data_IF_336106045137
#
_entry.id   IF_336106045137
#
_cell.length_a   1.000
_cell.length_b   1.000
_cell.length_c   1.000
_cell.angle_alpha   90.00
_cell.angle_beta   90.00
_cell.angle_gamma   90.00
#
_symmetry.space_group_name_H-M   'P 1'
#
loop_
_entity.id
_entity.type
_entity.pdbx_description
1 polymer ?
#
# COMPACT_ATOMS: atom_id res chain seq x y z
N UNK A 1 -20.57 18.14 -8.46
CA UNK A 1 -19.50 17.44 -9.04
C UNK A 1 -18.13 17.21 -8.82
N UNK A 2 -17.60 16.12 -8.77
CA UNK A 2 -15.92 16.06 -8.72
C UNK A 2 -15.17 16.35 -10.08
N UNK A 3 -14.24 17.36 -9.76
CA UNK A 3 -13.63 17.86 -11.01
C UNK A 3 -12.09 17.04 -11.12
N UNK A 4 -11.54 16.97 -9.60
CA UNK A 4 -10.06 16.47 -9.84
C UNK A 4 -10.28 15.49 -8.62
N UNK A 5 -9.37 14.51 -8.29
CA UNK A 5 -8.69 13.37 -7.32
C UNK A 5 -7.58 14.27 -6.61
N UNK A 6 -7.40 13.89 -5.31
CA UNK A 6 -5.93 13.83 -4.73
C UNK A 6 -5.56 12.56 -4.02
N UNK A 7 -4.30 12.03 -3.61
CA UNK A 7 -4.30 10.94 -2.96
C UNK A 7 -3.15 11.73 -2.28
N UNK A 8 -3.13 11.88 -1.25
CA UNK A 8 -2.02 12.46 0.09
C UNK A 8 -1.41 11.68 1.02
N UNK A 9 -0.64 10.92 0.90
CA UNK A 9 0.53 10.16 1.96
C UNK A 9 1.21 11.05 2.80
N UNK A 10 1.40 10.53 4.11
CA UNK A 10 1.94 10.86 4.67
C UNK A 10 3.87 10.70 5.03
N UNK A 11 4.54 11.16 5.03
CA UNK A 11 6.09 10.62 4.65
C UNK A 11 6.59 9.44 6.10
N UNK A 12 5.97 9.84 7.25
CA UNK A 12 6.52 8.67 8.37
C UNK A 12 5.33 7.39 8.94
N UNK A 13 4.40 7.75 7.91
CA UNK A 13 3.30 6.54 8.43
C UNK A 13 3.62 5.45 8.85
N UNK A 14 3.18 4.80 9.74
CA UNK A 14 3.75 3.87 10.67
C UNK A 14 3.28 2.58 10.22
N UNK A 15 2.18 2.56 9.36
CA UNK A 15 1.08 1.70 8.56
C UNK A 15 2.14 0.97 8.04
N UNK A 16 3.38 1.89 7.09
CA UNK A 16 4.03 1.19 6.03
C UNK A 16 5.79 0.16 6.50
N UNK A 17 5.72 0.65 8.16
CA UNK A 17 6.76 -0.54 8.78
C UNK A 17 6.28 -1.31 9.28
N UNK A 18 4.95 -1.84 9.30
CA UNK A 18 4.80 -3.28 9.94
C UNK A 18 5.27 -4.08 9.30
N UNK A 19 6.32 -4.61 8.99
CA UNK A 19 5.85 -6.33 8.77
C UNK A 19 5.68 -7.14 9.87
N UNK A 20 4.41 -7.59 9.39
CA UNK A 20 3.77 -8.50 10.25
C UNK A 20 4.40 -10.00 10.23
N UNK A 21 4.84 -10.55 8.91
CA UNK A 21 5.43 -11.90 8.60
C UNK A 21 6.74 -11.65 9.47
N UNK A 22 7.38 -10.97 10.59
CA UNK A 22 7.90 -11.27 11.21
C UNK A 22 7.49 -11.16 12.78
N UNK A 23 6.69 -10.84 12.72
CA UNK A 23 5.83 -10.45 14.02
C UNK A 23 5.48 -11.87 14.28
N UNK A 24 5.11 -12.39 13.27
CA UNK A 24 4.30 -13.89 13.50
C UNK A 24 5.15 -14.90 13.90
N UNK A 25 6.10 -15.05 13.04
CA UNK A 25 7.09 -15.97 13.45
C UNK A 25 7.70 -15.64 15.02
N UNK A 26 7.97 -14.44 15.60
CA UNK A 26 8.39 -14.38 16.67
C UNK A 26 7.23 -14.72 17.38
N UNK A 27 6.54 -15.07 17.35
CA UNK A 27 5.64 -15.60 18.01
C UNK A 27 5.05 -16.97 17.91
N UNK A 28 5.99 -17.64 17.76
CA UNK A 28 6.08 -19.09 17.15
C UNK A 28 5.48 -19.58 16.01
N UNK A 29 4.90 -19.06 14.82
CA UNK A 29 4.52 -19.62 13.94
C UNK A 29 5.57 -19.78 13.09
N UNK A 30 5.77 -21.16 12.57
CA UNK A 30 7.01 -22.01 11.40
C UNK A 30 7.01 -21.31 9.98
N UNK A 31 8.03 -21.18 9.45
CA UNK A 31 7.97 -21.20 8.34
C UNK A 31 7.35 -21.86 7.67
N UNK A 32 6.95 -23.29 7.81
CA UNK A 32 6.30 -24.20 7.14
C UNK A 32 4.50 -23.62 6.94
N UNK A 33 4.62 -23.65 8.00
CA UNK A 33 2.83 -23.06 8.17
C UNK A 33 3.00 -22.02 7.01
N UNK A 34 3.75 -20.76 7.18
CA UNK A 34 3.66 -19.70 6.60
C UNK A 34 3.96 -20.19 4.89
N UNK A 35 4.46 -20.81 4.55
CA UNK A 35 4.23 -21.65 3.01
C UNK A 35 2.88 -22.33 2.65
N UNK A 36 2.84 -23.34 3.91
CA UNK A 36 1.06 -24.04 3.33
C UNK A 36 0.31 -23.07 3.34
N UNK A 37 -0.02 -22.18 4.28
CA UNK A 37 -0.65 -20.85 3.74
C UNK A 37 -0.61 -19.85 2.44
N UNK A 38 0.90 -19.80 2.43
CA UNK A 38 0.97 -18.89 0.91
C UNK A 38 0.74 -19.72 -0.22
N UNK A 39 1.14 -21.39 -0.58
CA UNK A 39 0.86 -21.96 -1.17
C UNK A 39 -1.00 -22.27 -1.59
N UNK A 40 -2.00 -21.85 -0.12
CA UNK A 40 -3.25 -21.97 -0.30
C UNK A 40 -3.94 -20.80 -1.15
N UNK A 41 -4.48 -20.40 -2.21
CA UNK A 41 -5.01 -19.27 -2.99
C UNK A 41 -6.26 -18.75 -2.19
N UNK A 42 -5.92 -18.15 -1.01
CA UNK A 42 -6.31 -16.96 0.29
C UNK A 42 -6.58 -15.91 -0.32
N UNK A 43 -5.22 -15.38 -1.06
CA UNK A 43 -5.01 -14.22 -1.48
C UNK A 43 -4.05 -14.12 -2.54
N UNK A 44 -4.76 -14.06 -3.82
CA UNK A 44 -3.63 -14.16 -5.14
C UNK A 44 -2.44 -14.83 -4.67
N UNK A 45 -2.09 -16.06 -4.03
CA UNK A 45 -0.85 -16.57 -4.17
C UNK A 45 0.09 -16.09 -3.30
N UNK A 46 0.16 -15.14 -2.61
CA UNK A 46 0.73 -13.94 -2.07
C UNK A 46 0.71 -13.41 -0.62
N UNK A 47 0.48 -14.10 0.30
CA UNK A 47 0.22 -14.17 1.86
C UNK A 47 0.89 -13.30 2.20
N UNK A 48 2.18 -13.82 1.99
CA UNK A 48 3.66 -13.28 2.63
C UNK A 48 3.92 -11.83 1.96
N UNK A 49 3.54 -11.83 0.88
CA UNK A 49 3.57 -10.04 0.41
C UNK A 49 2.37 -9.26 1.25
N UNK A 50 1.48 -9.16 1.30
CA UNK A 50 0.02 -9.12 1.88
C UNK A 50 0.43 -8.86 3.48
N UNK A 51 1.32 -9.68 4.06
CA UNK A 51 1.88 -9.76 5.07
C UNK A 51 2.84 -9.06 5.97
N UNK A 52 3.76 -8.69 4.59
CA UNK A 52 4.80 -8.06 4.99
C UNK A 52 4.74 -6.47 4.51
N UNK A 53 3.47 -5.99 4.01
CA UNK A 53 2.72 -5.01 3.71
C UNK A 53 3.72 -4.36 2.45
N UNK A 54 3.65 -2.74 2.06
CA UNK A 54 4.37 -1.86 1.46
C UNK A 54 5.41 -1.74 1.69
N UNK A 55 6.70 -1.62 1.03
CA UNK A 55 7.44 -1.63 1.36
C UNK A 55 8.11 -0.01 1.31
N UNK A 56 7.28 0.88 0.68
CA UNK A 56 7.47 2.86 0.81
C UNK A 56 5.75 3.44 0.72
N UNK A 57 5.69 4.52 1.40
CA UNK A 57 4.62 4.90 1.33
C UNK A 57 4.20 5.42 -0.75
N UNK A 58 5.40 6.19 -0.82
CA UNK A 58 5.66 5.83 -2.59
C UNK A 58 4.70 4.69 -2.94
N UNK A 59 5.53 3.46 -3.08
CA UNK A 59 4.67 2.89 -3.56
C UNK A 59 3.12 2.59 -3.34
N UNK A 60 2.74 2.88 -2.39
CA UNK A 60 1.76 2.77 -1.58
C UNK A 60 0.35 3.55 -2.43
N UNK A 61 1.32 4.88 -2.53
CA UNK A 61 0.43 6.01 -3.77
C UNK A 61 0.54 5.77 -4.98
N UNK A 62 1.25 5.46 -5.68
CA UNK A 62 1.76 5.23 -6.73
C UNK A 62 0.59 3.48 -7.29
N UNK A 63 0.54 2.86 -6.07
CA UNK A 63 -0.20 1.77 -6.66
C UNK A 63 -1.69 2.48 -6.90
N UNK A 64 -2.31 3.17 -5.72
CA UNK A 64 -3.52 3.62 -5.45
C UNK A 64 -3.73 4.55 -6.74
N UNK A 65 -2.84 5.10 -6.86
CA UNK A 65 -2.90 6.31 -8.38
C UNK A 65 -3.15 5.48 -9.12
N UNK A 66 -2.64 4.55 -9.70
CA UNK A 66 -3.03 3.63 -10.94
C UNK A 66 -4.39 2.72 -10.87
N UNK A 67 -4.60 2.50 -9.71
CA UNK A 67 -5.53 1.36 -9.42
C UNK A 67 -6.68 2.74 -9.55
N UNK A 68 -7.04 4.21 -9.01
CA UNK A 68 -8.07 5.08 -9.21
C UNK A 68 -8.07 5.45 -11.24
N UNK A 69 -7.21 5.75 -11.16
CA UNK A 69 -7.10 6.05 -12.64
C UNK A 69 -7.93 5.02 -13.54
N UNK A 70 -7.42 3.36 -12.92
CA UNK A 70 -7.67 2.41 -14.15
C UNK A 70 -9.04 2.27 -14.09
N UNK A 71 -9.57 2.46 -12.61
CA UNK A 71 -10.95 1.70 -12.40
C UNK A 71 -12.26 2.24 -13.17
N UNK A 72 -12.98 1.28 -13.42
CA UNK A 72 -14.07 1.29 -14.57
C UNK A 72 -15.12 2.72 -13.97
N UNK A 73 -15.29 3.04 -13.05
CA UNK A 73 -16.22 3.86 -12.54
C UNK A 73 -15.70 5.46 -12.48
N UNK A 74 -14.39 5.55 -12.67
CA UNK A 74 -14.24 6.64 -12.41
C UNK A 74 -13.28 7.32 -13.90
N UNK A 75 -14.27 8.32 -14.48
CA UNK A 75 -14.01 8.76 -15.53
C UNK A 75 -12.66 8.94 -15.99
N UNK A 76 -12.62 9.09 -16.94
CA UNK A 76 -10.93 8.87 -17.53
C UNK A 76 -10.70 10.67 -17.96
N UNK A 77 -11.36 11.41 -17.91
CA UNK A 77 -11.37 12.75 -17.77
C UNK A 77 -10.66 13.88 -16.42
N UNK A 78 -10.97 12.73 -15.24
CA UNK A 78 -11.09 13.51 -13.65
C UNK A 78 -9.46 13.51 -13.87
N UNK A 79 -8.45 13.96 -13.41
CA UNK A 79 -7.37 14.24 -13.01
C UNK A 79 -7.43 13.48 -11.80
N UNK A 80 -5.97 12.48 -11.38
CA UNK A 80 -5.92 11.63 -10.33
C UNK A 80 -4.57 12.48 -10.09
N UNK A 81 -4.16 13.46 -9.23
CA UNK A 81 -2.95 13.97 -8.16
C UNK A 81 -2.95 13.12 -7.64
N UNK A 82 -1.01 12.63 -6.58
CA UNK A 82 -0.45 12.26 -5.35
C UNK A 82 0.44 12.84 -5.31
N UNK A 83 0.67 12.96 -4.07
CA UNK A 83 1.86 13.88 -3.14
C UNK A 83 1.78 12.96 -1.92
N UNK A 84 3.10 13.33 -1.34
CA UNK A 84 3.55 12.64 0.03
C UNK A 84 3.61 13.92 0.85
N UNK A 85 3.26 14.32 1.88
CA UNK A 85 3.77 15.14 2.64
C UNK A 85 4.50 15.00 3.85
N UNK A 86 5.07 16.20 4.38
CA UNK A 86 6.27 16.02 5.58
C UNK A 86 5.42 16.43 6.58
N UNK A 87 4.79 15.86 7.87
CA UNK A 87 4.45 16.89 8.84
C UNK A 87 5.12 17.64 9.37
N UNK A 88 6.44 16.87 9.56
CA UNK A 88 7.52 17.98 10.19
C UNK A 88 8.21 19.91 9.61
N UNK A 89 8.13 19.30 8.30
CA UNK A 89 8.53 20.53 7.34
C UNK A 89 7.43 21.35 6.69
N UNK A 90 6.09 20.74 6.63
CA UNK A 90 5.13 21.16 6.12
C UNK A 90 4.78 20.73 4.09
N UNK A 91 6.35 20.54 3.40
CA UNK A 91 6.24 20.58 2.68
C UNK A 91 5.47 19.27 2.06
N UNK A 92 5.30 18.91 0.96
CA UNK A 92 4.59 18.53 -0.39
C UNK A 92 5.29 17.73 -1.50
N UNK A 93 5.45 16.59 -1.63
CA UNK A 93 6.47 16.48 -3.10
C UNK A 93 5.22 15.17 -4.23
N UNK A 94 5.30 15.55 -5.21
CA UNK A 94 4.59 14.82 -5.71
C UNK A 94 5.21 13.39 -6.03
N UNK A 95 4.06 12.38 -6.17
CA UNK A 95 4.55 10.70 -6.75
C UNK A 95 3.85 10.43 -8.13
#
# INVERSE_FOLDING_TARGET
MVDEIYIIGEMESKEVKLNMSDKIKEHGVSGEILKTINYIDVVERDVISWLTGPQSIEDVIKKNKDLIKGHPLIPKTIPVHAYIANPKTGEYYPV
#
